data_IF_625634798291
#
_entry.id   IF_625634798291
#
_cell.length_a   1.000
_cell.length_b   1.000
_cell.length_c   1.000
_cell.angle_alpha   90.00
_cell.angle_beta   90.00
_cell.angle_gamma   90.00
#
_symmetry.space_group_name_H-M   'P 1'
#
loop_
_entity.id
_entity.type
_entity.pdbx_description
1 polymer ?
#
# COMPACT_ATOMS: atom_id res chain seq x y z
N UNK A 1 13.31 15.80 -25.11
CA UNK A 1 14.79 14.30 -25.29
C UNK A 1 14.58 14.38 -27.19
N UNK A 2 15.69 14.62 -27.63
CA UNK A 2 16.29 14.61 -28.72
C UNK A 2 15.88 13.45 -29.52
N UNK A 3 15.82 12.22 -28.92
CA UNK A 3 15.94 10.87 -29.52
C UNK A 3 14.42 9.88 -29.46
N UNK A 4 13.55 10.64 -28.91
CA UNK A 4 11.91 10.23 -28.56
C UNK A 4 11.41 9.76 -29.74
N UNK A 5 11.61 10.10 -31.24
CA UNK A 5 11.28 9.18 -32.14
C UNK A 5 11.93 8.15 -32.29
N UNK A 6 13.08 7.94 -32.08
CA UNK A 6 13.62 6.52 -32.19
C UNK A 6 13.50 5.14 -31.17
N UNK A 7 12.11 5.66 -30.39
CA UNK A 7 12.08 4.83 -29.38
C UNK A 7 11.43 3.80 -30.25
N UNK A 8 11.90 2.39 -29.48
CA UNK A 8 11.20 0.82 -30.22
C UNK A 8 10.79 -0.07 -28.86
N UNK A 9 9.62 -0.72 -29.52
CA UNK A 9 9.25 -1.92 -28.49
C UNK A 9 10.66 -2.92 -28.31
N UNK A 10 11.42 -2.91 -26.86
CA UNK A 10 12.40 -4.04 -27.23
C UNK A 10 11.53 -5.49 -26.28
N UNK A 11 10.81 -5.39 -25.52
CA UNK A 11 10.34 -6.53 -25.28
C UNK A 11 8.72 -5.94 -24.28
N UNK A 12 7.94 -6.57 -24.09
CA UNK A 12 6.80 -6.74 -23.49
C UNK A 12 6.31 -8.09 -22.58
N UNK A 13 6.04 -7.66 -21.06
CA UNK A 13 5.71 -8.97 -20.27
C UNK A 13 4.38 -9.04 -19.96
N UNK A 14 4.07 -10.28 -20.07
CA UNK A 14 2.67 -10.14 -19.50
C UNK A 14 2.18 -10.71 -18.14
N UNK A 15 1.00 -9.56 -17.35
CA UNK A 15 1.11 -9.90 -15.86
C UNK A 15 -0.37 -11.20 -15.44
N UNK A 16 -0.29 -11.34 -16.60
CA UNK A 16 -1.40 -12.58 -16.69
C UNK A 16 -3.14 -11.97 -16.04
N UNK A 17 -3.09 -11.01 -15.98
CA UNK A 17 -4.50 -10.12 -15.59
C UNK A 17 -4.89 -9.54 -16.80
N UNK A 18 -6.35 -9.63 -17.01
CA UNK A 18 -7.37 -8.92 -17.88
C UNK A 18 -8.01 -7.50 -17.00
N UNK A 19 -7.53 -7.38 -15.99
CA UNK A 19 -8.11 -5.82 -15.07
C UNK A 19 -7.20 -4.98 -14.96
N UNK A 20 -7.56 -3.87 -14.76
CA UNK A 20 -6.53 -2.89 -14.82
C UNK A 20 -5.56 -2.83 -13.82
N UNK A 21 -4.21 -2.06 -14.46
CA UNK A 21 -3.12 -1.97 -13.94
C UNK A 21 -2.45 -0.32 -13.78
N UNK A 22 -2.61 -0.03 -12.19
CA UNK A 22 -2.53 1.01 -11.87
C UNK A 22 -0.71 1.23 -11.77
N UNK A 23 -0.33 0.11 -11.23
CA UNK A 23 1.35 -0.01 -10.65
C UNK A 23 2.18 0.82 -11.54
N UNK A 24 3.08 1.48 -10.47
CA UNK A 24 4.09 2.30 -11.36
C UNK A 24 5.58 0.94 -10.99
N UNK A 25 6.09 0.82 -12.36
CA UNK A 25 7.60 -0.05 -11.91
C UNK A 25 8.25 0.58 -11.68
N UNK A 26 8.92 0.35 -10.54
CA UNK A 26 10.60 0.62 -10.01
C UNK A 26 11.79 -0.41 -10.59
N UNK A 27 12.39 0.03 -11.35
CA UNK A 27 14.00 -0.45 -11.98
C UNK A 27 15.13 -0.01 -11.26
N UNK A 28 15.58 -1.27 -10.08
CA UNK A 28 16.47 -1.38 -9.26
C UNK A 28 17.99 -2.51 -9.44
N UNK A 29 19.08 -1.82 -9.52
CA UNK A 29 20.12 -3.04 -10.46
C UNK A 29 19.64 -3.90 -11.48
N UNK A 30 19.19 -3.52 -12.72
CA UNK A 30 18.61 -3.93 -13.68
C UNK A 30 17.18 -5.39 -13.36
N UNK A 31 16.48 -4.94 -12.42
CA UNK A 31 15.58 -5.69 -11.83
C UNK A 31 14.27 -4.61 -11.99
N UNK A 32 13.42 -4.75 -12.72
CA UNK A 32 12.01 -4.40 -12.92
C UNK A 32 11.31 -4.76 -11.52
N UNK A 33 10.43 -4.42 -10.93
CA UNK A 33 9.13 -4.75 -10.11
C UNK A 33 8.26 -3.82 -10.60
N UNK A 34 6.91 -4.55 -10.54
CA UNK A 34 6.61 -4.49 -11.02
C UNK A 34 4.74 -4.49 -10.18
N UNK A 35 3.68 -4.43 -9.88
CA UNK A 35 2.49 -4.79 -9.30
C UNK A 35 1.38 -5.26 -9.86
N UNK A 36 0.49 -6.41 -9.95
CA UNK A 36 -0.73 -6.64 -10.68
C UNK A 36 -1.67 -6.25 -9.81
N UNK A 37 -3.03 -6.34 -10.21
CA UNK A 37 -4.06 -6.75 -9.77
C UNK A 37 -4.42 -7.85 -8.66
N UNK A 38 -4.90 -7.34 -7.41
CA UNK A 38 -4.70 -8.71 -6.17
C UNK A 38 -3.24 -8.45 -5.50
N UNK A 39 -2.46 -7.61 -5.84
CA UNK A 39 -1.20 -7.17 -5.07
C UNK A 39 0.05 -8.17 -5.64
N UNK A 40 -0.51 -8.74 -6.89
CA UNK A 40 0.84 -9.91 -7.21
C UNK A 40 1.85 -9.40 -7.59
N UNK A 41 3.12 -9.15 -7.24
CA UNK A 41 4.24 -8.68 -7.47
C UNK A 41 5.23 -9.75 -8.22
N UNK A 42 5.29 -8.78 -9.52
CA UNK A 42 6.47 -9.85 -10.13
C UNK A 42 7.97 -9.09 -10.60
N UNK A 43 9.07 -9.66 -10.25
CA UNK A 43 10.21 -9.17 -10.86
C UNK A 43 10.78 -9.99 -11.90
N UNK A 44 11.39 -8.99 -13.00
CA UNK A 44 11.59 -9.07 -14.52
C UNK A 44 12.45 -8.17 -14.55
N UNK A 45 13.83 -9.12 -15.61
CA UNK A 45 14.93 -8.56 -16.05
C UNK A 45 14.95 -7.27 -17.09
N UNK A 46 15.01 -5.99 -16.48
CA UNK A 46 14.54 -4.86 -17.39
C UNK A 46 15.54 -4.54 -18.33
N UNK A 47 16.20 -5.90 -18.33
CA UNK A 47 16.65 -5.93 -20.10
C UNK A 47 16.23 -6.90 -21.21
N UNK A 48 15.77 -8.01 -20.66
CA UNK A 48 15.12 -8.50 -21.80
C UNK A 48 13.75 -8.99 -21.47
N UNK A 49 12.92 -8.57 -20.53
CA UNK A 49 11.53 -8.98 -19.83
C UNK A 49 11.81 -10.10 -19.48
N UNK A 50 12.28 -11.00 -19.16
CA UNK A 50 12.35 -12.49 -18.57
C UNK A 50 11.92 -12.23 -17.14
N UNK A 51 11.19 -13.33 -16.93
CA UNK A 51 10.70 -13.25 -15.09
C UNK A 51 11.59 -13.75 -14.82
N UNK A 52 12.03 -13.02 -13.38
CA UNK A 52 13.15 -13.25 -12.21
C UNK A 52 12.01 -14.69 -11.23
N UNK A 53 11.00 -13.69 -10.56
CA UNK A 53 10.28 -14.54 -9.97
C UNK A 53 8.86 -13.69 -9.90
N UNK A 54 7.96 -14.44 -9.28
CA UNK A 54 6.15 -14.21 -8.70
C UNK A 54 6.14 -13.84 -7.25
N UNK A 55 5.28 -13.28 -6.90
CA UNK A 55 4.96 -13.63 -5.23
C UNK A 55 3.45 -12.87 -5.37
N UNK A 56 3.06 -14.19 -5.42
CA UNK A 56 1.67 -13.88 -5.07
C UNK A 56 0.91 -13.96 -3.60
N UNK A 57 0.60 -12.70 -3.07
CA UNK A 57 0.01 -12.54 -1.40
C UNK A 57 -1.33 -13.84 -1.27
N UNK A 58 -1.74 -14.23 -2.15
CA UNK A 58 -3.31 -15.06 -1.99
C UNK A 58 -4.29 -14.05 -1.22
N UNK A 59 -4.36 -13.01 -1.78
CA UNK A 59 -5.79 -12.50 -1.32
C UNK A 59 -6.66 -12.88 -1.67
N UNK A 60 -7.55 -13.31 -0.40
CA UNK A 60 -8.95 -13.75 -0.64
C UNK A 60 -10.20 -13.17 -1.73
N UNK A 61 -10.66 -13.43 -2.68
CA UNK A 61 -11.20 -12.70 -3.30
C UNK A 61 -12.44 -12.01 -3.17
N UNK A 62 -12.99 -12.83 -2.03
CA UNK A 62 -14.30 -11.70 -1.23
C UNK A 62 -14.10 -10.63 -0.51
N UNK A 63 -12.56 -10.29 -0.89
CA UNK A 63 -11.90 -8.66 -0.18
C UNK A 63 -12.60 -8.07 -1.02
N UNK A 64 -12.80 -8.58 -2.43
CA UNK A 64 -13.47 -7.58 -3.91
C UNK A 64 -14.07 -6.93 -3.52
N UNK A 65 -15.08 -6.76 -3.00
CA UNK A 65 -16.44 -6.09 -2.24
C UNK A 65 -15.84 -4.85 -1.57
N UNK A 66 -14.16 -4.75 -0.69
CA UNK A 66 -14.07 -3.83 0.58
C UNK A 66 -13.40 -2.98 -0.34
N UNK A 67 -12.98 -2.65 -1.92
CA UNK A 67 -12.66 -1.89 -2.41
C UNK A 67 -13.32 -1.25 -3.85
N UNK A 68 -13.23 0.45 -3.60
CA UNK A 68 -14.20 1.36 -4.60
C UNK A 68 -13.79 0.79 -6.18
N UNK A 69 -12.84 0.53 -6.37
CA UNK A 69 -12.14 1.27 -7.70
C UNK A 69 -11.56 -0.23 -8.39
N UNK A 70 -12.08 -1.73 -8.16
CA UNK A 70 -10.99 -2.62 -8.71
C UNK A 70 -10.02 -3.12 -7.56
N UNK A 71 -9.28 -4.24 -7.63
CA UNK A 71 -8.21 -4.47 -6.69
C UNK A 71 -7.08 -4.27 -7.06
N UNK A 72 -6.89 -2.80 -7.33
CA UNK A 72 -5.61 -2.41 -8.01
C UNK A 72 -4.80 -2.50 -7.13
N UNK A 73 -3.58 -2.24 -7.57
CA UNK A 73 -2.04 -1.96 -6.71
C UNK A 73 -1.11 -0.73 -7.28
N UNK A 74 -0.69 0.01 -6.74
CA UNK A 74 0.13 1.43 -7.08
C UNK A 74 1.38 0.80 -7.27
N UNK A 75 2.28 -0.55 -6.59
CA UNK A 75 3.44 -0.75 -7.01
C UNK A 75 4.14 -0.77 -5.46
N UNK A 76 5.76 -0.86 -5.37
CA UNK A 76 6.33 -1.25 -4.31
C UNK A 76 7.05 -0.29 -3.74
N UNK A 77 7.81 -0.37 -3.02
CA UNK A 77 9.27 0.34 -2.39
C UNK A 77 10.73 -0.88 -2.27
N UNK A 78 11.77 -0.33 -2.71
CA UNK A 78 12.83 -1.43 -2.70
C UNK A 78 14.30 -0.90 -1.96
N UNK A 79 14.49 -1.73 -0.92
CA UNK A 79 15.49 -1.36 -0.21
C UNK A 79 16.34 -2.16 0.32
N UNK A 80 17.64 -1.68 0.73
CA UNK A 80 18.31 -2.70 1.57
C UNK A 80 18.49 -4.23 0.88
N UNK A 81 17.96 -4.28 -0.36
CA UNK A 81 17.44 -5.85 -0.50
C UNK A 81 16.29 -6.51 -0.62
N UNK A 82 15.19 -5.62 -0.12
CA UNK A 82 13.87 -6.07 0.72
C UNK A 82 13.15 -5.10 -0.90
N UNK A 83 12.08 -5.96 -1.25
CA UNK A 83 10.74 -5.52 -2.05
C UNK A 83 9.72 -5.23 -0.87
N UNK A 84 8.89 -4.40 -0.72
CA UNK A 84 7.62 -4.24 0.49
C UNK A 84 6.62 -3.51 -0.75
N UNK A 85 5.67 -4.17 -0.19
CA UNK A 85 4.31 -3.81 -0.83
C UNK A 85 3.24 -3.79 0.35
N UNK A 86 2.05 -3.37 -0.42
CA UNK A 86 1.16 -3.65 0.80
C UNK A 86 -0.32 -4.17 -0.04
N UNK A 87 -0.87 -5.75 0.40
CA UNK A 87 -1.87 -6.30 -0.40
C UNK A 87 -2.85 -5.73 -0.03
N UNK A 88 -3.80 -5.60 -1.00
CA UNK A 88 -5.22 -5.15 -0.78
C UNK A 88 -5.99 -5.62 0.62
N UNK A 89 -5.89 -6.51 1.02
CA UNK A 89 -6.29 -7.23 2.12
C UNK A 89 -5.64 -6.87 3.49
N UNK A 90 -5.05 -5.48 3.15
CA UNK A 90 -4.56 -4.94 4.63
C UNK A 90 -3.08 -5.26 5.16
N UNK A 91 -2.17 -6.04 4.58
CA UNK A 91 -1.02 -6.53 5.01
C UNK A 91 -0.12 -5.71 4.06
N UNK A 92 0.88 -5.88 4.97
CA UNK A 92 2.32 -4.75 4.56
C UNK A 92 3.30 -6.46 4.61
N UNK A 93 3.97 -6.48 3.79
CA UNK A 93 4.72 -7.22 3.18
C UNK A 93 5.91 -7.36 2.46
N UNK A 94 7.18 -7.53 3.42
CA UNK A 94 8.40 -7.64 2.71
C UNK A 94 9.06 -8.94 2.23
N UNK A 95 9.70 -8.86 0.96
CA UNK A 95 10.48 -9.88 -0.03
C UNK A 95 11.53 -9.61 -0.06
N UNK A 96 12.34 -11.10 -0.35
CA UNK A 96 13.44 -11.13 -0.46
C UNK A 96 13.48 -10.50 -2.14
N UNK A 97 14.49 -9.69 -2.72
CA UNK A 97 14.59 -8.61 -3.94
C UNK A 97 14.81 -9.72 -4.84
N UNK A 98 16.05 -10.92 -4.78
CA UNK A 98 16.75 -11.80 -5.48
C UNK A 98 15.59 -12.73 -5.56
N UNK A 99 15.08 -13.53 -4.36
CA UNK A 99 14.44 -14.65 -4.24
C UNK A 99 12.77 -14.66 -4.76
N UNK A 100 12.54 -13.37 -4.09
CA UNK A 100 10.60 -13.22 -4.28
C UNK A 100 10.03 -14.04 -2.67
N UNK A 101 10.95 -14.67 -2.19
CA UNK A 101 10.64 -15.21 -0.84
C UNK A 101 9.79 -14.23 0.56
N UNK A 102 8.86 -14.32 0.96
CA UNK A 102 8.65 -13.61 1.81
C UNK A 102 9.50 -13.50 3.43
N UNK A 103 10.20 -12.55 3.48
CA UNK A 103 11.00 -12.02 5.06
C UNK A 103 9.78 -11.94 5.99
N UNK A 104 9.18 -11.09 6.28
CA UNK A 104 7.87 -10.78 7.09
C UNK A 104 6.86 -10.55 6.21
N UNK A 105 5.70 -10.72 7.39
CA UNK A 105 4.34 -9.76 7.02
C UNK A 105 3.69 -9.41 8.32
N UNK A 106 2.99 -8.45 8.17
CA UNK A 106 1.98 -7.55 9.13
C UNK A 106 0.93 -7.09 8.77
N UNK A 107 0.03 -7.89 9.55
CA UNK A 107 -1.30 -7.31 9.31
C UNK A 107 -1.46 -5.39 9.95
N UNK A 108 -2.14 -4.58 9.05
CA UNK A 108 -2.05 -3.22 9.25
C UNK A 108 -3.30 -2.79 10.22
N UNK A 109 -4.42 -3.41 9.98
CA UNK A 109 -5.34 -3.66 10.00
C UNK A 109 -5.98 -3.58 11.25
N UNK A 110 -6.30 -3.04 12.05
CA UNK A 110 -7.03 -3.17 13.88
C UNK A 110 -8.73 -3.40 13.91
N UNK A 111 -9.19 -3.04 13.08
CA UNK A 111 -10.11 -3.73 12.79
C UNK A 111 -11.20 -4.33 11.21
N UNK A 112 -10.49 -5.62 11.31
CA UNK A 112 -11.44 -6.57 10.04
C UNK A 112 -13.05 -6.46 9.68
N UNK A 113 -13.65 -6.05 10.71
CA UNK A 113 -14.92 -6.07 10.20
C UNK A 113 -15.23 -4.48 9.35
N UNK A 114 -14.12 -3.80 9.49
CA UNK A 114 -14.69 -2.42 8.29
C UNK A 114 -14.03 -2.71 6.91
N UNK A 115 -14.50 -1.81 6.33
CA UNK A 115 -13.48 -2.33 4.93
C UNK A 115 -12.73 -1.42 4.67
N UNK A 116 -11.26 -2.05 5.36
CA UNK A 116 -10.07 -1.12 5.09
C UNK A 116 -9.20 -1.89 3.83
N UNK A 117 -8.46 -1.41 2.79
CA UNK A 117 -8.15 -1.88 2.11
C UNK A 117 -6.40 -1.38 1.67
N UNK A 118 -5.65 -1.56 0.97
CA UNK A 118 -3.90 -0.98 0.77
C UNK A 118 -4.21 -1.58 -0.93
N UNK A 119 -4.25 -0.07 -1.33
CA UNK A 119 -3.96 -0.14 -2.98
C UNK A 119 -2.77 0.57 -2.80
N UNK A 120 -1.80 1.57 -2.23
CA UNK A 120 -0.79 2.33 -2.36
C UNK A 120 0.24 1.40 -2.52
N UNK A 121 1.04 2.61 -2.93
CA UNK A 121 3.04 1.79 -2.60
C UNK A 121 3.29 2.47 -1.31
N UNK A 122 4.11 1.78 -0.93
CA UNK A 122 4.87 2.15 0.60
C UNK A 122 5.99 3.31 0.11
N UNK A 123 6.31 3.94 1.46
CA UNK A 123 7.86 4.63 1.14
C UNK A 123 8.99 3.65 2.10
N UNK A 124 9.65 4.06 1.73
CA UNK A 124 10.87 3.93 2.67
C UNK A 124 11.61 5.17 3.09
N UNK A 125 11.55 5.18 4.78
CA UNK A 125 13.08 6.30 4.74
C UNK A 125 13.80 6.14 5.95
N UNK A 126 14.88 5.70 5.58
CA UNK A 126 15.49 5.33 6.69
C UNK A 126 15.53 3.81 6.84
N UNK A 127 15.00 3.23 8.29
CA UNK A 127 15.07 1.93 8.88
C UNK A 127 13.47 1.87 8.71
N UNK A 128 12.15 2.33 8.09
CA UNK A 128 10.91 2.65 8.25
C UNK A 128 10.54 2.43 7.18
N UNK A 129 9.17 1.73 6.81
CA UNK A 129 8.30 1.38 5.73
C UNK A 129 7.09 2.00 6.31
N UNK A 130 6.36 3.11 5.19
CA UNK A 130 5.59 4.06 5.76
C UNK A 130 4.42 3.56 4.71
N UNK A 131 3.22 3.45 5.17
CA UNK A 131 2.38 3.17 4.59
C UNK A 131 0.53 3.20 5.04
N UNK A 132 -0.38 3.96 4.40
CA UNK A 132 -1.64 4.22 4.72
C UNK A 132 -2.53 3.64 4.46
N UNK A 133 -3.87 3.62 4.58
CA UNK A 133 -5.25 2.93 4.44
C UNK A 133 -6.04 3.72 3.11
N UNK A 134 -6.91 2.25 2.33
CA UNK A 134 -7.98 2.96 1.53
C UNK A 134 -9.08 2.71 2.63
N UNK A 135 -10.45 3.00 1.74
CA UNK A 135 -11.66 2.42 2.26
C UNK A 135 -12.63 3.61 2.86
N UNK A 136 -12.13 4.86 2.49
CA UNK A 136 -12.65 5.53 2.77
C UNK A 136 -13.83 6.46 2.71
N UNK A 137 -14.67 5.38 1.70
CA UNK A 137 -15.86 5.62 0.84
C UNK A 137 -17.08 4.38 1.80
N UNK A 138 -16.22 3.71 2.66
CA UNK A 138 -17.25 2.02 2.80
C UNK A 138 -16.55 2.69 4.65
N UNK A 139 -16.68 3.45 5.18
CA UNK A 139 -16.62 3.84 6.96
C UNK A 139 -15.46 3.71 7.37
N UNK A 140 -14.08 4.05 7.12
CA UNK A 140 -12.98 3.60 7.63
C UNK A 140 -12.50 5.16 7.88
N UNK A 141 -11.76 4.77 9.42
CA UNK A 141 -10.88 5.46 9.55
C UNK A 141 -9.56 5.99 8.79
N UNK A 142 -8.83 7.56 8.58
CA UNK A 142 -7.83 7.19 8.10
C UNK A 142 -6.54 7.41 8.74
N UNK A 143 -5.47 6.49 8.59
CA UNK A 143 -3.98 6.46 9.35
C UNK A 143 -3.11 6.37 8.26
N UNK A 144 -2.02 6.80 8.82
CA UNK A 144 -0.51 6.20 8.34
C UNK A 144 0.08 6.00 9.81
N UNK A 145 1.16 4.77 9.02
CA UNK A 145 1.66 3.99 9.82
C UNK A 145 2.93 4.07 9.15
N UNK A 146 4.02 3.89 10.65
CA UNK A 146 5.82 3.42 10.29
C UNK A 146 6.04 2.01 10.73
N UNK A 147 6.75 0.95 9.86
CA UNK A 147 6.99 -0.35 10.19
C UNK A 147 8.19 0.11 10.79
N UNK A 148 9.15 -0.68 11.03
CA UNK A 148 10.41 -1.11 11.13
C UNK A 148 10.71 -2.08 9.90
N UNK A 149 11.72 -1.79 9.12
CA UNK A 149 11.98 -2.13 7.84
C UNK A 149 12.50 -3.59 7.81
N UNK A 150 13.17 -4.10 8.83
CA UNK A 150 13.89 -5.55 8.97
C UNK A 150 13.01 -6.74 9.62
N UNK A 151 12.20 -5.81 10.85
CA UNK A 151 11.15 -6.52 11.45
C UNK A 151 9.70 -6.34 10.94
N UNK A 152 9.23 -5.72 10.21
CA UNK A 152 7.48 -4.97 10.21
C UNK A 152 7.21 -5.01 11.34
N UNK A 153 7.51 -4.66 12.72
CA UNK A 153 6.93 -4.40 13.73
C UNK A 153 6.70 -2.93 13.61
N UNK A 154 5.70 -2.31 14.25
CA UNK A 154 4.79 -1.33 14.27
C UNK A 154 5.65 -0.46 15.06
N UNK A 155 6.43 1.27 14.30
CA UNK A 155 7.44 2.02 14.99
C UNK A 155 6.04 2.95 15.90
N UNK A 156 5.18 3.79 14.75
CA UNK A 156 4.32 4.49 15.33
C UNK A 156 2.75 4.35 14.03
N UNK A 157 1.87 5.38 14.53
CA UNK A 157 0.81 4.77 14.23
C UNK A 157 0.21 6.50 14.38
N UNK A 158 -0.26 6.94 13.19
CA UNK A 158 -0.62 8.53 13.38
C UNK A 158 -2.24 8.59 12.14
N UNK A 159 -3.58 8.71 13.06
CA UNK A 159 -4.27 9.02 12.31
C UNK A 159 -4.99 10.37 11.48
N UNK A 160 -5.47 10.14 10.81
CA UNK A 160 -5.66 11.41 10.27
C UNK A 160 -6.72 12.10 10.19
N UNK A 161 -8.19 11.83 10.87
CA UNK A 161 -8.73 12.18 11.29
C UNK A 161 -9.29 11.95 12.62
N UNK A 162 -10.46 12.77 13.30
CA UNK A 162 -10.38 12.47 15.29
C UNK A 162 -11.20 11.37 15.20
N UNK A 163 -10.76 10.85 16.66
CA UNK A 163 -11.66 9.59 17.14
C UNK A 163 -13.10 9.93 17.92
N UNK A 164 -13.57 8.87 18.40
CA UNK A 164 -14.69 9.08 19.51
C UNK A 164 -14.34 10.24 20.60
N UNK A 165 -15.25 11.41 20.62
CA UNK A 165 -14.92 12.52 21.34
C UNK A 165 -15.41 11.93 22.78
N UNK A 166 -15.85 10.89 23.14
CA UNK A 166 -16.34 10.52 24.65
C UNK A 166 -15.37 9.41 24.91
N UNK A 167 -14.03 9.35 24.03
CA UNK A 167 -12.84 8.93 24.74
C UNK A 167 -11.34 10.08 24.56
N UNK A 168 -10.46 9.29 25.15
CA UNK A 168 -9.63 10.05 25.47
C UNK A 168 -8.68 10.46 23.46
N UNK A 169 -8.36 11.37 22.95
CA UNK A 169 -8.03 11.85 22.08
C UNK A 169 -5.83 10.76 22.02
N UNK A 170 -6.40 10.37 20.99
CA UNK A 170 -4.17 9.86 20.90
C UNK A 170 -3.20 10.88 20.96
N UNK A 171 -3.85 12.51 20.65
CA UNK A 171 -2.34 13.57 20.69
C UNK A 171 -3.77 14.57 20.78
N UNK A 172 -2.82 15.80 21.47
CA UNK A 172 -3.21 17.43 20.84
C UNK A 172 -4.08 17.96 19.81
N UNK A 173 -3.52 17.20 18.60
CA UNK A 173 -3.60 17.47 17.05
C UNK A 173 -4.99 17.26 17.05
N UNK A 174 -5.38 15.45 17.42
CA UNK A 174 -6.49 14.76 17.07
C UNK A 174 -7.67 16.00 18.10
N UNK A 175 -7.23 16.17 19.16
CA UNK A 175 -8.34 16.79 19.79
C UNK A 175 -8.58 17.97 19.57
N UNK A 176 -7.44 19.05 19.03
CA UNK A 176 -8.03 20.18 18.31
C UNK A 176 -8.93 20.01 16.53
N UNK A 177 -8.68 18.79 16.07
CA UNK A 177 -9.03 18.49 15.15
C UNK A 177 -10.51 18.38 15.39
N UNK A 178 -11.16 17.44 16.43
CA UNK A 178 -12.39 17.36 16.55
C UNK A 178 -13.56 18.62 17.14
N UNK A 179 -12.75 19.99 17.44
CA UNK A 179 -14.02 20.83 17.75
C UNK A 179 -13.93 21.65 16.50
N UNK A 180 -13.52 21.39 15.24
CA UNK A 180 -14.20 21.57 13.95
C UNK A 180 -14.94 20.57 13.37
N UNK A 181 -15.03 18.86 14.07
CA UNK A 181 -15.78 18.27 13.28
C UNK A 181 -17.30 18.38 14.36
N UNK A 182 -18.79 18.00 13.40
CA UNK A 182 -20.02 18.34 14.59
C UNK A 182 -20.20 16.64 15.13
N UNK A 183 -20.30 16.34 16.28
CA UNK A 183 -20.31 15.49 16.89
C UNK A 183 -21.83 14.62 16.88
N UNK A 184 -22.74 15.62 16.45
CA UNK A 184 -24.39 15.32 16.19
C UNK A 184 -24.32 14.21 15.47
N UNK A 185 -23.82 13.99 14.64
CA UNK A 185 -23.45 13.15 13.33
C UNK A 185 -22.59 11.72 13.39
N UNK A 186 -22.01 11.60 14.20
CA UNK A 186 -21.37 10.71 14.72
C UNK A 186 -20.36 10.57 13.79
N UNK A 187 -19.45 11.03 13.36
CA UNK A 187 -18.76 10.69 12.25
C UNK A 187 -17.46 9.64 12.94
N UNK A 188 -16.78 9.06 13.69
CA UNK A 188 -16.05 8.71 14.15
C UNK A 188 -16.81 7.09 14.51
N UNK A 189 -18.64 6.63 13.99
CA UNK A 189 -19.14 5.34 13.74
C UNK A 189 -18.80 4.90 12.32
N UNK A 190 -18.79 6.18 11.19
CA UNK A 190 -18.63 6.29 10.19
C UNK A 190 -17.26 6.04 9.97
N UNK A 191 -16.29 5.94 10.30
CA UNK A 191 -14.87 6.12 10.09
C UNK A 191 -14.38 7.81 9.76
N UNK A 192 -15.22 8.41 9.85
CA UNK A 192 -14.58 10.07 9.23
C UNK A 192 -13.62 10.21 7.78
N UNK A 193 -13.27 8.89 7.48
CA UNK A 193 -12.56 9.00 5.75
C UNK A 193 -10.74 9.12 6.25
N UNK A 194 -10.59 10.32 5.72
CA UNK A 194 -9.01 10.65 5.75
C UNK A 194 -8.00 9.60 4.86
N UNK A 195 -8.35 8.91 4.75
CA UNK A 195 -7.15 7.53 4.03
C UNK A 195 -6.20 7.83 3.61
N UNK A 196 -5.01 7.45 3.90
CA UNK A 196 -3.54 7.79 2.88
C UNK A 196 -3.37 7.21 2.16
N UNK A 197 -4.02 6.53 0.94
CA UNK A 197 -3.95 6.05 -0.33
C UNK A 197 -3.22 6.32 -1.16
N UNK A 198 -2.65 7.58 -1.11
CA UNK A 198 -1.86 7.51 -2.64
C UNK A 198 -0.44 7.91 -2.21
N UNK A 199 0.02 8.97 -2.83
CA UNK A 199 1.32 9.10 -3.03
C UNK A 199 1.73 9.96 -1.74
N UNK A 200 3.21 9.63 -1.08
CA UNK A 200 3.80 10.25 -0.40
C UNK A 200 5.05 10.71 -0.40
N UNK A 201 5.42 11.90 -0.21
CA UNK A 201 6.49 12.54 -0.33
C UNK A 201 7.42 13.03 1.15
N UNK A 202 8.67 12.61 1.27
CA UNK A 202 9.63 13.46 2.61
C UNK A 202 10.70 13.96 2.01
#
# INVERSE_FOLDING_TARGET
TKNVKDLKLEWSYNLGSSRGVESTPIVIDGVMYVTAPWSIVHAVDARTGEKLWTYDPEVPRSYGEKGCCDVGNRGVAVSNGLVYFGAFDGRLIALDAKTGERVWETDTIENRDKPYTITGAPRVFKDKVIIGNGGAEYGVRGYITAYDADTGEEAWRWYTVPGNPDEPFENDAMKMAAETWDPSGKYWEAGGGGTVWDSMVF
#
